data_IF_354917709445
#
_entry.id   IF_354917709445
#
_cell.length_a   1.000
_cell.length_b   1.000
_cell.length_c   1.000
_cell.angle_alpha   90.00
_cell.angle_beta   90.00
_cell.angle_gamma   90.00
#
_symmetry.space_group_name_H-M   'P 1'
#
loop_
_entity.id
_entity.type
_entity.pdbx_description
1 polymer ?
#
# COMPACT_ATOMS: atom_id res chain seq x y z
N UNK A 1 -10.69 8.73 11.82
CA UNK A 1 -9.14 8.21 12.36
C UNK A 1 -8.91 7.21 12.17
N UNK A 2 -8.71 6.63 10.83
CA UNK A 2 -8.11 5.04 10.46
C UNK A 2 -7.92 5.63 9.30
N UNK A 3 -6.41 5.96 8.92
CA UNK A 3 -6.12 6.51 7.50
C UNK A 3 -5.03 6.07 7.38
N UNK A 4 -4.76 5.42 5.90
CA UNK A 4 -3.36 5.27 5.20
C UNK A 4 -3.55 6.59 4.35
N UNK A 5 -2.33 6.96 4.35
CA UNK A 5 -2.35 8.28 3.38
C UNK A 5 -3.42 8.57 2.03
N UNK A 6 -3.39 7.31 1.39
CA UNK A 6 -4.31 7.24 0.29
C UNK A 6 -5.18 6.26 0.32
N UNK A 7 -6.63 6.12 0.52
CA UNK A 7 -7.58 5.41 0.43
C UNK A 7 -8.97 5.44 -0.42
N UNK A 8 -8.60 4.43 -1.75
CA UNK A 8 -9.34 3.91 -3.00
C UNK A 8 -10.27 3.15 -2.55
N UNK A 9 -11.53 3.69 -3.05
CA UNK A 9 -12.49 2.97 -3.12
C UNK A 9 -13.57 2.61 -4.33
N UNK A 10 -12.69 2.96 -5.69
CA UNK A 10 -12.95 3.56 -7.16
C UNK A 10 -12.22 2.31 -8.03
N UNK A 11 -12.74 0.80 -8.83
CA UNK A 11 -11.68 0.71 -9.73
C UNK A 11 -11.11 1.32 -10.57
N UNK A 12 -9.76 1.04 -11.02
CA UNK A 12 -8.72 2.29 -11.72
C UNK A 12 -7.80 3.27 -11.38
N UNK A 13 -7.89 3.19 -10.08
CA UNK A 13 -6.79 3.81 -9.61
C UNK A 13 -5.21 4.14 -10.24
N UNK A 14 -4.93 4.81 -10.69
CA UNK A 14 -4.08 4.23 -11.04
C UNK A 14 -2.57 5.47 -10.60
N UNK A 15 -1.34 5.23 -9.88
CA UNK A 15 -0.19 5.90 -9.31
C UNK A 15 0.34 5.62 -9.93
N UNK A 16 1.53 7.04 -10.78
CA UNK A 16 2.51 6.92 -11.09
C UNK A 16 3.91 8.05 -10.69
N UNK A 17 4.93 7.50 -10.86
CA UNK A 17 5.85 8.04 -9.74
C UNK A 17 5.59 8.91 -8.36
N UNK A 18 4.80 8.68 -7.57
CA UNK A 18 4.62 8.80 -6.34
C UNK A 18 5.27 8.46 -5.67
N UNK A 19 5.48 9.35 -4.10
CA UNK A 19 6.37 8.83 -3.22
C UNK A 19 6.02 8.84 -1.80
N UNK A 20 5.37 8.11 -1.22
CA UNK A 20 4.85 7.48 -0.05
C UNK A 20 5.83 7.63 1.02
N UNK A 21 6.31 8.41 1.70
CA UNK A 21 7.19 8.54 2.71
C UNK A 21 6.47 8.58 4.47
N UNK A 22 7.15 7.91 5.23
CA UNK A 22 6.43 8.24 7.00
C UNK A 22 5.18 7.94 7.26
N UNK A 23 4.39 7.50 6.23
CA UNK A 23 2.85 7.70 6.72
C UNK A 23 2.66 6.55 7.47
N UNK A 24 1.39 6.68 8.69
CA UNK A 24 1.54 6.10 10.10
C UNK A 24 -0.28 6.18 9.54
N UNK A 25 -0.70 4.63 10.20
CA UNK A 25 -2.28 4.44 9.93
C UNK A 25 -2.11 3.17 11.31
N UNK A 26 -3.05 3.58 12.08
CA UNK A 26 -2.96 2.87 13.09
C UNK A 26 -4.07 1.56 12.98
N UNK A 27 -4.25 1.41 12.04
CA UNK A 27 -5.11 0.06 11.68
C UNK A 27 -4.36 -0.86 10.21
N UNK A 28 -4.40 -0.38 9.10
CA UNK A 28 -4.32 -0.99 8.15
C UNK A 28 -3.79 0.25 7.05
N UNK A 29 -2.75 -0.39 6.02
CA UNK A 29 -1.79 0.58 5.22
C UNK A 29 -1.32 1.77 5.67
N UNK A 30 -0.21 2.00 5.75
CA UNK A 30 0.50 3.38 5.98
C UNK A 30 0.47 4.06 4.84
N UNK A 31 0.59 3.79 3.86
CA UNK A 31 0.16 4.87 2.93
C UNK A 31 -0.81 4.56 2.24
N UNK A 32 -0.79 3.52 1.15
CA UNK A 32 -1.75 3.15 0.00
C UNK A 32 -2.96 2.14 0.60
N UNK A 33 -4.46 2.08 0.41
CA UNK A 33 -5.14 1.11 0.88
C UNK A 33 -6.37 0.95 -0.43
N UNK A 34 -6.44 -0.37 -1.20
CA UNK A 34 -7.10 -0.57 -1.96
C UNK A 34 -8.22 -1.61 -1.41
N UNK A 35 -9.70 -1.16 -1.43
CA UNK A 35 -10.29 -2.01 -0.87
C UNK A 35 -10.96 -2.77 -1.89
N UNK A 36 -11.81 -4.25 -1.32
CA UNK A 36 -12.15 -5.08 -1.71
C UNK A 36 -13.74 -4.41 -3.40
N UNK A 37 -13.50 -5.70 -4.18
CA UNK A 37 -14.52 -5.04 -5.15
C UNK A 37 -13.95 -4.13 -5.98
N UNK A 38 -12.60 -3.76 -6.80
CA UNK A 38 -12.35 -3.11 -6.86
C UNK A 38 -11.20 -3.33 -8.21
N UNK A 39 -10.85 -3.45 -9.63
CA UNK A 39 -10.12 -4.31 -10.39
C UNK A 39 -9.37 -3.15 -11.43
N UNK A 40 -8.27 -3.19 -11.79
CA UNK A 40 -7.42 -2.32 -12.53
C UNK A 40 -6.30 -1.31 -11.56
N UNK A 41 -6.29 -1.82 -10.96
CA UNK A 41 -5.51 -0.46 -9.59
C UNK A 41 -3.81 -0.52 -10.49
N UNK A 42 -3.28 0.63 -10.62
CA UNK A 42 -1.60 0.38 -10.78
C UNK A 42 -0.89 0.86 -10.11
N UNK A 43 -0.12 0.34 -9.50
CA UNK A 43 1.56 1.27 -8.79
C UNK A 43 2.36 1.31 -10.12
N UNK A 44 2.73 2.39 -10.41
CA UNK A 44 3.72 2.57 -11.49
C UNK A 44 5.18 3.03 -10.80
N UNK A 45 6.35 2.89 -10.92
CA UNK A 45 7.00 3.73 -10.85
C UNK A 45 7.48 4.48 -9.85
N UNK A 46 6.68 3.83 -8.47
CA UNK A 46 6.39 4.87 -6.94
C UNK A 46 7.39 4.16 -6.06
N UNK A 47 7.61 4.93 -4.99
CA UNK A 47 8.43 4.64 -3.71
C UNK A 47 8.02 4.54 -2.00
N UNK A 48 7.62 3.53 -1.69
CA UNK A 48 7.33 3.53 -0.66
C UNK A 48 8.62 3.35 0.72
N UNK A 49 8.22 4.67 1.48
CA UNK A 49 9.52 4.57 2.22
C UNK A 49 9.08 4.89 3.82
N UNK A 50 9.74 4.35 4.69
CA UNK A 50 9.31 4.04 6.26
C UNK A 50 8.02 3.82 6.51
N UNK A 51 6.35 3.63 6.16
CA UNK A 51 5.45 3.82 5.98
C UNK A 51 4.92 2.75 7.45
N UNK A 52 4.24 2.69 7.95
CA UNK A 52 4.01 1.95 9.13
C UNK A 52 2.48 1.82 9.11
N UNK A 53 1.81 0.86 9.01
CA UNK A 53 0.26 0.33 9.94
C UNK A 53 0.47 -1.22 10.24
N UNK A 54 0.04 -1.28 11.42
CA UNK A 54 -0.23 -3.09 11.81
C UNK A 54 -0.51 -3.85 10.84
N UNK A 55 -1.41 -3.96 9.69
CA UNK A 55 -2.04 -4.74 8.95
C UNK A 55 -1.48 -3.99 7.59
N UNK A 56 -0.67 -4.65 6.20
CA UNK A 56 -0.08 -4.02 5.72
C UNK A 56 1.13 -3.09 5.41
N UNK A 57 1.62 -2.43 6.73
CA UNK A 57 3.04 -1.82 6.26
C UNK A 57 2.61 -0.94 5.87
N UNK A 58 2.91 -0.76 4.14
CA UNK A 58 2.10 0.81 3.49
C UNK A 58 1.69 0.37 2.72
N UNK A 59 1.37 -0.61 2.04
CA UNK A 59 0.55 -0.79 0.79
C UNK A 59 -0.28 -2.18 1.04
N UNK A 60 -1.82 -2.28 1.13
CA UNK A 60 -2.56 -3.19 1.86
C UNK A 60 -3.97 -2.96 0.70
N UNK A 61 -3.57 -4.46 0.03
CA UNK A 61 -4.42 -4.98 -1.39
C UNK A 61 -5.24 -5.67 -1.11
N UNK A 62 -6.09 -5.52 -1.27
CA UNK A 62 -7.70 -6.32 -0.86
C UNK A 62 -8.46 -6.10 -1.86
N UNK A 63 -8.13 -5.88 -3.21
CA UNK A 63 -8.98 -5.78 -4.93
C UNK A 63 -8.08 -7.45 -5.22
N UNK A 64 -9.06 -7.72 -5.97
CA UNK A 64 -8.67 -9.21 -6.78
C UNK A 64 -7.68 -8.80 -7.49
N UNK A 65 -7.23 -7.94 -8.73
CA UNK A 65 -6.17 -7.49 -9.15
C UNK A 65 -5.53 -6.14 -9.35
N UNK A 66 -3.75 -6.35 -8.88
CA UNK A 66 -3.34 -4.65 -9.34
C UNK A 66 -2.00 -5.28 -9.98
N UNK A 67 -1.51 -3.78 -10.63
CA UNK A 67 -0.39 -4.25 -11.48
C UNK A 67 0.52 -2.85 -10.51
N UNK A 68 1.92 -4.03 -9.94
CA UNK A 68 2.76 -3.08 -9.27
C UNK A 68 3.93 -3.42 -9.87
N UNK A 69 4.34 -2.15 -10.62
CA UNK A 69 5.85 -2.44 -11.09
C UNK A 69 6.40 -1.20 -11.56
N UNK A 70 7.90 -1.32 -11.43
CA UNK A 70 8.93 -0.25 -11.20
C UNK A 70 8.66 -0.01 -9.47
N UNK A 71 8.41 -0.47 -8.76
CA UNK A 71 8.39 0.26 -7.34
C UNK A 71 8.68 -0.09 -6.77
N UNK A 72 9.40 0.86 -4.97
CA UNK A 72 10.58 0.35 -4.49
C UNK A 72 9.99 0.55 -3.01
N UNK A 73 10.05 -0.60 -2.18
CA UNK A 73 9.59 -0.51 -0.88
C UNK A 73 10.49 -0.70 0.11
N UNK A 74 11.01 0.63 0.94
CA UNK A 74 12.34 0.61 1.61
C UNK A 74 12.06 0.84 3.30
N UNK A 75 12.37 0.12 4.19
CA UNK A 75 11.90 0.49 5.95
C UNK A 75 10.18 0.07 6.39
N UNK A 76 9.19 -0.57 5.56
CA UNK A 76 8.10 -0.43 5.59
C UNK A 76 7.79 -1.69 6.41
N UNK A 77 6.73 -1.05 8.02
CA UNK A 77 6.38 -1.62 8.63
C UNK A 77 5.08 -2.25 8.98
N UNK A 78 5.20 -3.59 9.31
CA UNK A 78 3.57 -4.21 9.59
C UNK A 78 3.80 -5.10 11.59
N UNK A 79 2.75 -4.62 11.94
CA UNK A 79 2.95 -5.75 13.44
C UNK A 79 2.39 -6.50 12.78
N UNK A 80 2.75 -8.05 13.01
CA UNK A 80 2.42 -9.27 12.51
C UNK A 80 1.26 -9.97 12.88
N UNK A 81 0.22 -9.46 13.30
CA UNK A 81 -0.79 -10.38 13.47
C UNK A 81 -2.20 -10.84 12.26
N UNK A 82 -1.70 -10.18 11.05
CA UNK A 82 -2.75 -10.52 10.04
C UNK A 82 -2.27 -10.44 8.69
N UNK A 83 -1.05 -10.77 8.28
CA UNK A 83 -1.01 -11.21 6.82
C UNK A 83 -0.88 -10.72 5.75
N UNK A 84 -0.12 -9.43 5.98
CA UNK A 84 -0.16 -8.45 4.22
C UNK A 84 1.29 -8.12 3.95
N UNK A 85 1.72 -9.12 3.30
CA UNK A 85 3.45 -8.89 2.57
C UNK A 85 4.29 -7.87 2.93
N UNK A 86 5.02 -8.20 3.90
CA UNK A 86 6.59 -9.40 3.36
C UNK A 86 7.18 -8.40 2.07
N UNK A 87 8.69 -7.74 2.91
CA UNK A 87 9.58 -7.52 1.96
C UNK A 87 10.07 -8.42 1.27
N UNK A 88 9.43 -8.01 -0.40
CA UNK A 88 10.04 -8.69 -1.83
C UNK A 88 10.93 -8.03 -1.96
N UNK A 89 12.27 -7.71 -1.60
CA UNK A 89 13.00 -6.86 -2.23
C UNK A 89 13.47 -8.23 -3.23
N UNK A 90 13.89 -7.32 -4.57
CA UNK A 90 14.00 -8.56 -6.03
C UNK A 90 14.71 -10.11 -5.91
#
# INVERSE_FOLDING_TARGET
MKGSALDTHWGNTTMIGCIFRANFALTTAGAVNFRTNTIGHQLLNCIFENNYAPTGGAVRVSSETIIIDGCVFISNYANDTHGSIVSWIF
#
